data_IF_415299535849
#
_entry.id   IF_415299535849
#
_cell.length_a   1.000
_cell.length_b   1.000
_cell.length_c   1.000
_cell.angle_alpha   90.00
_cell.angle_beta   90.00
_cell.angle_gamma   90.00
#
_symmetry.space_group_name_H-M   'P 1'
#
loop_
_entity.id
_entity.type
_entity.pdbx_description
1 polymer ?
#
# COMPACT_ATOMS: atom_id res chain seq x y z
N UNK A 1 -24.02 -3.47 1.76
CA UNK A 1 -23.25 -5.06 2.95
C UNK A 1 -22.70 -3.81 4.59
N UNK A 2 -22.84 -2.56 4.00
CA UNK A 2 -23.31 -1.22 5.25
C UNK A 2 -22.17 -1.76 6.36
N UNK A 3 -20.59 -2.06 5.81
CA UNK A 3 -19.44 -2.35 6.63
C UNK A 3 -18.87 -1.05 6.95
N UNK A 4 -18.19 -0.25 7.93
CA UNK A 4 -17.51 1.00 8.24
C UNK A 4 -16.18 0.25 7.71
N UNK A 5 -15.66 0.68 6.28
CA UNK A 5 -14.18 0.10 5.91
C UNK A 5 -13.05 1.62 5.69
N UNK A 6 -12.33 1.14 6.62
CA UNK A 6 -11.15 2.16 6.79
C UNK A 6 -9.70 1.53 6.06
N UNK A 7 -9.07 2.44 5.77
CA UNK A 7 -7.41 1.70 5.23
C UNK A 7 -6.53 2.40 5.62
N UNK A 8 -5.39 2.19 5.83
CA UNK A 8 -4.29 2.66 6.31
C UNK A 8 -3.01 2.69 5.50
N UNK A 9 -2.53 3.83 5.37
CA UNK A 9 -0.72 3.45 4.34
C UNK A 9 -0.23 3.88 5.54
N UNK A 10 0.80 2.68 5.70
CA UNK A 10 1.74 3.23 6.92
C UNK A 10 2.96 3.20 6.54
N UNK A 11 3.60 3.44 4.46
CA UNK A 11 4.22 4.11 4.09
C UNK A 11 4.40 5.22 4.00
N UNK A 12 5.53 6.10 3.57
CA UNK A 12 5.61 7.02 2.88
C UNK A 12 5.66 7.14 1.13
N UNK A 13 5.79 6.05 1.05
CA UNK A 13 5.78 5.52 -0.59
C UNK A 13 7.04 6.34 -1.50
N UNK A 14 8.17 7.14 -0.80
CA UNK A 14 8.72 8.03 -1.33
C UNK A 14 9.79 7.54 -2.10
N UNK A 15 10.08 6.30 -1.65
CA UNK A 15 11.26 5.84 -2.60
C UNK A 15 10.95 4.81 -3.80
N UNK A 16 9.41 4.46 -4.17
CA UNK A 16 9.11 3.85 -5.05
C UNK A 16 8.45 4.21 -5.98
N UNK A 17 8.78 5.52 -6.57
CA UNK A 17 8.57 6.40 -7.68
C UNK A 17 9.75 6.18 -8.76
N UNK A 18 9.38 6.19 -10.28
CA UNK A 18 10.17 6.56 -11.19
C UNK A 18 10.70 8.12 -11.14
N UNK A 19 12.34 8.44 -11.45
CA UNK A 19 12.48 10.05 -11.92
C UNK A 19 11.89 10.73 -12.63
N UNK A 20 11.51 10.07 -13.67
CA UNK A 20 10.65 10.90 -14.82
C UNK A 20 9.29 10.83 -14.32
N UNK A 21 8.46 10.14 -13.25
CA UNK A 21 7.32 10.37 -13.24
C UNK A 21 7.24 12.06 -12.22
N UNK A 22 8.63 12.19 -11.57
CA UNK A 22 9.16 13.42 -10.82
C UNK A 22 8.89 14.44 -11.65
N UNK A 23 9.05 14.66 -12.32
CA UNK A 23 9.85 15.30 -13.56
C UNK A 23 8.86 16.04 -13.95
N UNK A 24 7.72 15.16 -14.76
CA UNK A 24 6.30 14.96 -15.36
C UNK A 24 5.19 16.03 -14.47
N UNK A 25 5.24 15.36 -13.54
CA UNK A 25 4.57 15.76 -12.16
C UNK A 25 4.91 17.47 -11.80
N UNK A 26 6.32 17.41 -11.71
CA UNK A 26 6.81 19.16 -11.62
C UNK A 26 6.43 19.98 -12.52
N UNK A 27 6.44 19.34 -13.54
CA UNK A 27 5.96 20.33 -15.21
C UNK A 27 4.77 20.44 -15.04
N UNK A 28 3.15 19.14 -14.24
CA UNK A 28 2.47 19.98 -14.24
C UNK A 28 2.14 20.73 -13.46
N UNK A 29 2.82 21.01 -12.12
CA UNK A 29 2.76 21.82 -10.80
C UNK A 29 2.95 23.02 -11.76
N UNK A 30 3.94 23.04 -12.20
CA UNK A 30 4.58 24.54 -12.86
C UNK A 30 3.58 25.12 -13.83
N UNK A 31 2.92 24.17 -14.75
CA UNK A 31 2.21 25.15 -16.29
C UNK A 31 0.86 25.14 -15.42
N UNK A 32 -0.05 24.52 -14.58
CA UNK A 32 -1.01 24.76 -13.70
C UNK A 32 -0.67 25.82 -12.67
N UNK A 33 0.41 26.33 -12.17
CA UNK A 33 0.51 27.67 -11.55
C UNK A 33 0.56 28.96 -12.12
N UNK A 34 1.19 28.61 -13.33
CA UNK A 34 1.04 29.70 -14.79
C UNK A 34 0.02 29.83 -15.03
N UNK A 35 -0.92 28.66 -15.14
CA UNK A 35 -2.31 29.48 -15.92
C UNK A 35 -3.21 29.94 -15.17
N UNK A 36 -2.94 29.64 -13.61
CA UNK A 36 -3.76 30.53 -12.44
C UNK A 36 -3.36 32.16 -12.25
N UNK A 37 -2.22 32.55 -13.22
CA UNK A 37 -1.42 33.64 -12.62
C UNK A 37 -0.24 33.73 -11.58
N UNK A 38 0.22 32.65 -10.81
CA UNK A 38 0.98 32.75 -9.73
C UNK A 38 2.44 32.51 -10.14
N UNK A 39 3.47 32.48 -9.15
CA UNK A 39 4.40 32.90 -8.96
C UNK A 39 4.92 31.47 -8.78
N UNK A 40 6.04 30.74 -10.16
CA UNK A 40 6.75 30.06 -10.56
C UNK A 40 8.17 29.75 -10.57
N UNK A 41 8.60 30.83 -10.02
CA UNK A 41 9.69 30.89 -10.33
C UNK A 41 10.51 29.84 -9.12
N UNK A 42 10.15 29.59 -8.15
CA UNK A 42 10.92 28.60 -7.36
C UNK A 42 10.59 27.48 -7.68
N UNK A 43 9.21 27.24 -8.89
CA UNK A 43 8.96 25.62 -8.74
C UNK A 43 10.06 25.39 -10.04
N UNK A 44 10.52 26.37 -11.32
CA UNK A 44 10.87 26.40 -11.76
C UNK A 44 12.83 25.69 -11.38
N UNK A 45 12.91 26.50 -10.60
CA UNK A 45 14.32 26.60 -9.89
C UNK A 45 14.45 24.92 -9.66
N UNK A 46 13.56 24.40 -8.62
CA UNK A 46 13.57 22.77 -8.14
C UNK A 46 13.54 21.93 -9.43
N UNK A 47 12.56 22.16 -10.25
CA UNK A 47 13.02 21.56 -11.60
C UNK A 47 14.09 21.72 -12.11
N UNK A 48 14.72 22.46 -12.10
CA UNK A 48 16.16 22.81 -12.80
C UNK A 48 17.29 21.94 -12.40
N UNK A 49 17.04 22.41 -11.21
CA UNK A 49 17.72 21.82 -9.90
C UNK A 49 17.97 19.52 -9.60
N UNK A 50 16.28 19.68 -9.82
CA UNK A 50 16.17 18.34 -10.04
C UNK A 50 16.55 17.35 -11.08
N UNK A 51 16.72 18.21 -11.97
CA UNK A 51 16.87 17.83 -13.40
C UNK A 51 18.74 17.76 -13.47
N UNK A 52 18.96 18.18 -12.89
CA UNK A 52 20.87 18.48 -12.54
C UNK A 52 21.09 17.43 -12.01
N UNK A 53 20.57 17.12 -10.61
CA UNK A 53 20.65 15.99 -10.07
C UNK A 53 20.50 14.84 -10.97
N UNK A 54 19.21 14.43 -11.44
CA UNK A 54 19.29 13.08 -12.05
C UNK A 54 20.29 13.15 -13.15
N UNK A 55 20.93 13.71 -14.14
CA UNK A 55 22.06 13.95 -14.90
C UNK A 55 22.80 13.11 -14.33
N UNK A 56 22.99 13.55 -13.12
CA UNK A 56 24.43 13.22 -12.22
C UNK A 56 23.97 12.35 -11.62
N UNK A 57 23.19 11.42 -11.19
CA UNK A 57 22.43 10.69 -10.18
C UNK A 57 23.27 9.55 -10.44
N UNK A 58 23.67 8.73 -9.86
CA UNK A 58 24.64 7.51 -9.22
C UNK A 58 23.85 6.46 -8.95
N UNK A 59 23.91 5.33 -9.09
CA UNK A 59 23.26 3.71 -8.82
C UNK A 59 23.24 3.95 -7.66
N UNK A 60 22.15 3.93 -6.84
CA UNK A 60 21.34 3.53 -5.32
C UNK A 60 21.96 5.17 -4.60
N UNK A 61 22.38 6.13 -4.98
CA UNK A 61 22.30 7.31 -4.67
C UNK A 61 20.87 7.68 -4.07
N UNK A 62 20.77 8.18 -3.09
CA UNK A 62 19.72 8.46 -2.22
C UNK A 62 19.12 9.90 -3.23
N UNK A 63 17.52 10.30 -2.83
CA UNK A 63 16.75 11.45 -4.00
C UNK A 63 17.15 12.28 -2.62
N UNK A 64 17.47 13.43 -3.22
CA UNK A 64 16.92 14.57 -2.33
C UNK A 64 15.80 14.89 -1.56
N UNK A 65 15.46 16.01 -0.75
CA UNK A 65 14.20 16.19 0.32
C UNK A 65 13.17 16.36 -0.46
N UNK A 66 13.47 17.23 -1.83
CA UNK A 66 12.53 17.85 -2.30
C UNK A 66 11.85 17.05 -3.53
N UNK A 67 12.87 15.66 -3.99
CA UNK A 67 12.67 14.88 -5.04
C UNK A 67 11.36 13.85 -3.92
N UNK A 68 12.08 13.44 -2.87
CA UNK A 68 11.24 12.60 -1.80
C UNK A 68 9.88 13.06 -1.38
N UNK A 69 10.01 14.50 -1.40
CA UNK A 69 8.22 14.87 -1.22
C UNK A 69 7.35 14.79 -2.46
N UNK A 70 8.26 15.26 -3.66
CA UNK A 70 7.06 14.87 -4.99
C UNK A 70 6.49 13.14 -5.38
N UNK A 71 7.94 12.35 -4.83
CA UNK A 71 7.54 11.24 -5.05
C UNK A 71 6.69 10.77 -3.72
N UNK A 72 6.51 11.30 -2.73
CA UNK A 72 5.28 10.92 -1.22
C UNK A 72 4.14 11.46 -1.84
N UNK A 73 4.31 12.77 -2.78
CA UNK A 73 2.85 13.15 -3.14
C UNK A 73 2.12 12.38 -4.55
N UNK A 74 3.42 11.40 -5.11
CA UNK A 74 2.36 10.96 -6.05
C UNK A 74 1.36 9.52 -5.82
N UNK A 75 2.37 8.84 -4.56
CA UNK A 75 2.32 7.64 -4.43
C UNK A 75 0.79 8.37 -3.15
N UNK A 76 0.53 9.28 -2.63
CA UNK A 76 0.00 9.36 -1.60
C UNK A 76 -1.43 9.94 -2.65
N UNK A 77 -1.70 10.38 -3.24
CA UNK A 77 -2.88 10.64 -4.68
C UNK A 77 -3.26 9.83 -5.45
N UNK A 78 -2.46 8.64 -5.56
CA UNK A 78 -2.50 7.76 -6.01
C UNK A 78 -3.26 6.52 -4.84
N UNK A 79 -3.02 6.27 -3.80
CA UNK A 79 -3.45 5.86 -2.78
C UNK A 79 -4.85 6.07 -2.43
N UNK A 80 -5.25 7.49 -2.86
CA UNK A 80 -6.49 7.82 -2.32
C UNK A 80 -7.22 7.89 -3.42
N UNK A 81 -6.96 8.07 -5.00
CA UNK A 81 -7.76 7.63 -6.31
C UNK A 81 -8.10 6.04 -6.18
N UNK A 82 -7.62 5.26 -5.37
CA UNK A 82 -7.79 3.69 -5.90
C UNK A 82 -8.41 3.65 -4.25
N UNK A 83 -7.86 4.18 -3.31
CA UNK A 83 -9.30 4.03 -2.11
C UNK A 83 -10.68 4.47 -2.22
N UNK A 84 -10.52 5.74 -3.05
CA UNK A 84 -12.19 6.09 -3.65
C UNK A 84 -12.71 5.52 -4.57
N UNK A 85 -11.79 4.82 -5.57
CA UNK A 85 -12.62 3.99 -6.41
C UNK A 85 -12.96 2.33 -6.00
N UNK A 86 -11.95 2.44 -5.03
CA UNK A 86 -12.59 1.22 -3.80
C UNK A 86 -13.75 1.10 -3.37
N UNK A 87 -14.44 2.73 -3.32
CA UNK A 87 -15.92 2.92 -2.65
C UNK A 87 -15.65 3.58 -0.78
N UNK A 88 -14.07 4.00 -0.73
CA UNK A 88 -13.82 4.71 0.60
C UNK A 88 -14.37 6.08 0.61
N UNK A 89 -14.39 6.99 1.58
CA UNK A 89 -14.50 8.31 1.71
C UNK A 89 -13.16 8.71 2.41
N UNK A 90 -12.94 10.20 1.83
CA UNK A 90 -11.48 10.69 2.34
C UNK A 90 -11.48 10.36 3.99
N UNK A 91 -12.40 10.81 4.84
CA UNK A 91 -12.00 10.47 6.18
C UNK A 91 -11.38 9.18 6.67
N UNK A 92 -11.51 8.14 5.72
CA UNK A 92 -11.54 6.70 5.99
C UNK A 92 -10.21 6.25 5.29
N UNK A 93 -9.39 7.14 4.64
CA UNK A 93 -8.17 6.84 4.27
C UNK A 93 -7.47 7.31 5.42
N UNK A 94 -6.49 7.08 5.69
CA UNK A 94 -5.52 7.44 6.97
C UNK A 94 -4.03 6.98 6.24
N UNK A 95 -3.44 8.42 6.65
CA UNK A 95 -2.02 7.95 6.05
C UNK A 95 -0.63 8.27 7.10
N UNK A 96 -0.37 6.87 7.82
CA UNK A 96 -0.07 7.18 9.07
C UNK A 96 1.40 7.76 8.56
N UNK A 97 2.10 7.79 7.66
CA UNK A 97 3.97 8.00 7.29
C UNK A 97 4.75 7.68 8.80
N UNK A 98 4.41 6.29 8.72
CA UNK A 98 5.33 5.26 10.43
C UNK A 98 6.70 6.01 10.53
N UNK A 99 7.43 6.53 11.56
CA UNK A 99 8.75 6.89 11.35
C UNK A 99 10.00 5.94 10.82
N UNK A 100 9.35 4.60 10.79
CA UNK A 100 10.74 3.84 10.45
C UNK A 100 10.86 4.22 9.07
N UNK A 101 9.64 4.28 8.00
CA UNK A 101 9.67 4.77 7.19
C UNK A 101 10.36 5.54 6.73
N UNK A 102 10.37 6.94 7.59
CA UNK A 102 11.12 8.61 7.40
C UNK A 102 12.35 8.18 7.12
N UNK A 103 13.03 8.02 6.44
CA UNK A 103 14.76 8.23 6.75
C UNK A 103 15.30 8.84 5.72
N UNK A 104 14.60 8.85 4.57
CA UNK A 104 15.73 9.91 3.25
C UNK A 104 16.74 9.07 2.87
N UNK A 105 16.94 7.73 3.72
CA UNK A 105 18.19 7.43 3.55
C UNK A 105 17.91 5.65 2.98
N UNK A 106 19.22 5.21 2.28
CA UNK A 106 18.45 3.93 1.60
C UNK A 106 18.46 2.79 2.56
N UNK A 107 18.50 3.06 3.98
CA UNK A 107 18.17 2.19 5.34
C UNK A 107 17.36 2.85 6.12
N UNK A 108 15.97 1.99 6.46
CA UNK A 108 15.42 2.18 7.12
C UNK A 108 15.23 2.49 8.24
N UNK A 109 14.53 3.73 9.52
CA UNK A 109 15.10 3.41 11.00
C UNK A 109 14.71 1.87 11.73
N UNK A 110 15.15 1.55 12.81
CA UNK A 110 14.55 0.60 13.58
C UNK A 110 13.23 1.20 13.99
N UNK A 111 12.32 0.11 14.00
CA UNK A 111 10.87 -0.01 14.59
C UNK A 111 11.09 0.81 16.20
N UNK A 112 10.12 1.72 16.09
CA UNK A 112 10.50 2.45 17.72
C UNK A 112 8.92 2.50 18.31
N UNK A 113 8.54 2.89 19.60
CA UNK A 113 8.18 2.96 20.30
C UNK A 113 7.09 4.05 19.82
N UNK A 114 7.30 5.01 19.16
CA UNK A 114 6.26 5.82 18.09
C UNK A 114 5.41 5.15 17.12
N UNK A 115 5.79 4.17 16.22
CA UNK A 115 5.38 3.74 15.71
C UNK A 115 4.26 2.67 16.02
N UNK A 116 4.69 2.11 17.22
CA UNK A 116 3.45 1.35 17.90
C UNK A 116 2.51 2.07 18.52
N UNK A 117 2.50 3.39 18.75
CA UNK A 117 2.37 4.29 19.76
C UNK A 117 0.93 4.91 18.18
N UNK A 118 1.06 5.40 17.23
CA UNK A 118 0.46 5.90 16.71
C UNK A 118 -0.34 5.01 15.68
N UNK A 119 -0.28 3.35 16.07
CA UNK A 119 -0.95 2.47 15.03
C UNK A 119 -1.98 2.20 16.32
N UNK A 120 -1.55 2.04 17.67
CA UNK A 120 -2.52 1.95 18.81
C UNK A 120 -3.64 3.15 18.77
N UNK A 121 -3.31 4.99 18.65
CA UNK A 121 -4.43 5.74 18.47
C UNK A 121 -5.08 5.65 17.25
N UNK A 122 -4.64 5.35 16.27
CA UNK A 122 -5.82 4.84 15.09
C UNK A 122 -6.78 3.62 15.38
N UNK A 123 -6.00 2.91 15.71
CA UNK A 123 -7.27 1.31 15.75
C UNK A 123 -7.64 1.65 17.19
N UNK A 124 -7.70 2.82 18.41
CA UNK A 124 -8.22 3.01 19.22
C UNK A 124 -9.69 4.26 18.96
N UNK A 125 -9.34 4.76 17.78
CA UNK A 125 -9.90 6.16 17.11
C UNK A 125 -11.00 4.97 16.42
N UNK A 126 -10.90 4.17 15.86
CA UNK A 126 -11.41 3.33 15.02
C UNK A 126 -12.23 1.90 15.49
N UNK A 127 -12.14 1.19 16.28
CA UNK A 127 -11.99 -0.05 17.35
C UNK A 127 -12.65 -0.44 16.57
N UNK A 128 -11.81 -1.10 15.40
CA UNK A 128 -11.98 -2.12 14.64
C UNK A 128 -12.68 -3.88 14.96
N UNK A 129 -13.59 -4.35 14.25
CA UNK A 129 -14.01 -5.29 14.68
C UNK A 129 -12.80 -6.54 14.22
N UNK A 130 -12.49 -5.95 12.23
CA UNK A 130 -11.61 -7.07 11.65
C UNK A 130 -10.41 -5.78 11.32
N UNK A 131 -9.63 -6.45 11.95
CA UNK A 131 -7.95 -6.08 11.15
C UNK A 131 -7.42 -7.14 9.94
N UNK A 132 -7.33 -6.38 8.74
CA UNK A 132 -6.53 -6.84 7.87
C UNK A 132 -5.04 -6.56 7.48
N UNK A 133 -3.87 -7.42 7.19
CA UNK A 133 -2.71 -7.17 7.69
C UNK A 133 -1.66 -8.00 6.27
N UNK A 134 -1.15 -7.36 6.03
CA UNK A 134 -0.27 -8.40 4.82
C UNK A 134 0.66 -9.22 5.48
N UNK A 135 0.52 -10.37 5.37
CA UNK A 135 1.10 -11.83 5.66
C UNK A 135 2.29 -12.48 4.66
N UNK A 136 2.70 -11.78 3.75
CA UNK A 136 4.14 -11.75 3.20
C UNK A 136 5.41 -11.86 3.64
N UNK A 137 5.40 -12.11 4.40
CA UNK A 137 6.82 -12.10 5.75
C UNK A 137 7.94 -12.32 4.59
N UNK A 138 7.75 -13.20 3.58
CA UNK A 138 9.02 -13.22 2.76
C UNK A 138 9.63 -12.20 1.93
N UNK A 139 8.76 -11.27 1.71
CA UNK A 139 8.82 -10.07 1.00
C UNK A 139 10.21 -9.43 0.91
N UNK A 140 10.83 -9.22 -0.36
CA UNK A 140 12.18 -8.77 -0.72
C UNK A 140 12.64 -7.53 0.29
N UNK A 141 11.95 -6.93 0.23
CA UNK A 141 11.88 -5.51 1.36
C UNK A 141 12.16 -6.10 2.52
N UNK A 142 11.87 -7.05 3.53
CA UNK A 142 11.45 -7.21 4.94
C UNK A 142 10.36 -6.19 5.04
N UNK A 143 9.78 -5.73 4.73
CA UNK A 143 8.69 -4.70 5.00
C UNK A 143 7.72 -4.85 5.63
N UNK A 144 6.90 -6.15 5.07
CA UNK A 144 5.65 -6.41 5.35
C UNK A 144 5.63 -7.37 6.73
N UNK A 145 6.49 -7.69 7.53
CA UNK A 145 6.98 -8.65 8.66
C UNK A 145 7.11 -7.48 9.56
N UNK A 146 8.09 -5.96 9.16
CA UNK A 146 8.04 -5.12 10.31
C UNK A 146 6.27 -4.09 10.29
N UNK A 147 5.98 -4.43 9.54
CA UNK A 147 4.37 -3.47 9.55
C UNK A 147 3.85 -4.19 10.09
N UNK A 148 3.29 -6.02 9.83
CA UNK A 148 2.67 -7.06 10.94
C UNK A 148 3.23 -6.62 12.33
N UNK A 149 4.54 -6.47 12.74
CA UNK A 149 4.28 -6.59 14.02
C UNK A 149 4.63 -5.71 15.10
N UNK A 150 4.84 -4.38 14.10
CA UNK A 150 3.74 -2.96 14.75
C UNK A 150 2.70 -2.96 14.55
N UNK A 151 1.79 -3.51 14.25
CA UNK A 151 0.34 -3.96 13.95
C UNK A 151 -0.37 -4.95 15.60
N UNK A 152 0.65 -5.93 15.22
CA UNK A 152 0.59 -7.28 16.29
C UNK A 152 0.93 -6.83 17.61
N UNK A 153 1.94 -5.70 17.56
CA UNK A 153 2.21 -4.87 19.23
C UNK A 153 0.91 -4.23 19.45
N UNK A 154 1.00 -3.45 18.53
CA UNK A 154 -0.18 -2.41 18.77
C UNK A 154 -1.87 -3.07 19.74
N UNK A 155 -1.84 -4.15 18.98
CA UNK A 155 -3.00 -5.07 19.33
C UNK A 155 -2.93 -5.94 20.39
N UNK A 156 -1.76 -6.28 20.76
CA UNK A 156 -1.63 -6.95 22.14
C UNK A 156 -1.30 -6.11 23.17
N UNK A 157 -0.98 -4.84 23.13
CA UNK A 157 -1.28 -3.52 24.22
C UNK A 157 -2.45 -3.48 24.48
N UNK A 158 -3.57 -3.11 23.26
CA UNK A 158 -4.59 -2.41 23.50
C UNK A 158 -5.02 -3.85 23.85
N UNK A 159 -5.30 -5.31 24.14
CA UNK A 159 -5.91 -6.17 24.64
C UNK A 159 -5.45 -6.05 25.90
N UNK A 160 -4.88 -5.69 26.11
CA UNK A 160 -4.51 -5.82 27.61
C UNK A 160 -5.27 -4.33 28.57
N UNK A 161 -5.59 -3.24 27.65
CA UNK A 161 -6.12 -2.41 28.29
C UNK A 161 -7.93 -1.83 27.96
N UNK A 162 -8.37 -2.43 26.57
CA UNK A 162 -9.59 -1.99 25.94
C UNK A 162 -10.17 -3.66 25.45
N UNK A 163 -11.26 -3.67 25.92
CA UNK A 163 -13.04 -4.46 26.19
C UNK A 163 -12.78 -5.11 24.89
N UNK A 164 -12.73 -3.89 23.48
CA UNK A 164 -13.46 -4.75 22.42
C UNK A 164 -12.16 -5.25 21.53
N UNK A 165 -10.88 -5.17 22.08
CA UNK A 165 -9.95 -5.98 21.24
C UNK A 165 -9.88 -7.25 21.55
N UNK A 166 -10.97 -7.81 22.62
CA UNK A 166 -10.94 -9.12 22.74
C UNK A 166 -12.20 -9.80 21.52
N UNK A 167 -12.72 -9.07 20.87
CA UNK A 167 -13.41 -9.44 19.30
C UNK A 167 -13.00 -9.17 18.37
N UNK A 168 -12.06 -8.55 18.35
CA UNK A 168 -11.70 -7.69 16.87
C UNK A 168 -10.42 -9.31 16.57
N UNK A 169 -10.70 -9.69 15.04
CA UNK A 169 -10.03 -10.62 14.56
C UNK A 169 -8.65 -9.73 13.27
N UNK A 170 -7.67 -10.55 13.55
CA UNK A 170 -6.75 -10.14 12.40
C UNK A 170 -6.75 -10.88 11.45
N UNK A 171 -6.74 -10.40 10.32
CA UNK A 171 -6.36 -11.31 8.74
C UNK A 171 -5.18 -10.79 8.46
N UNK A 172 -4.86 -11.95 7.98
CA UNK A 172 -3.40 -12.06 7.12
C UNK A 172 -4.20 -12.12 5.50
N UNK A 173 -3.40 -11.03 4.52
CA UNK A 173 -3.77 -11.42 3.33
C UNK A 173 -2.42 -11.31 2.83
N UNK A 174 -1.98 -12.23 1.76
CA UNK A 174 -0.72 -12.30 0.57
C UNK A 174 -1.25 -11.39 -0.81
N UNK A 175 0.10 -10.84 -1.29
CA UNK A 175 0.11 -10.21 -1.61
C UNK A 175 0.97 -10.37 -3.30
N UNK A 176 2.12 -9.61 -3.91
CA UNK A 176 2.33 -10.02 -4.84
C UNK A 176 4.20 -10.87 -4.87
N UNK A 177 4.01 -11.97 -3.43
CA UNK A 177 5.42 -12.78 -3.52
C UNK A 177 4.93 -14.54 -2.86
N UNK A 178 3.77 -14.51 -2.40
CA UNK A 178 3.15 -16.01 -2.12
C UNK A 178 1.90 -16.01 -1.91
N UNK A 179 2.21 -17.33 -2.05
CA UNK A 179 0.47 -17.63 -1.99
C UNK A 179 0.11 -18.69 -1.29
N UNK A 180 -1.24 -18.51 -0.27
CA UNK A 180 -1.72 -19.38 1.19
C UNK A 180 -2.03 -21.06 0.33
N UNK A 181 -1.13 -21.79 1.20
CA UNK A 181 -1.75 -23.35 0.15
C UNK A 181 -3.25 -23.52 0.66
N UNK A 182 -3.79 -24.50 0.03
CA UNK A 182 -5.74 -24.58 0.08
C UNK A 182 -5.53 -24.62 1.55
N UNK A 183 -4.95 -25.70 2.06
CA UNK A 183 -5.25 -25.74 3.60
C UNK A 183 -4.91 -25.00 4.68
N UNK A 184 -4.15 -23.90 4.23
CA UNK A 184 -4.21 -22.70 5.47
C UNK A 184 -5.18 -21.70 5.13
N UNK A 185 -5.83 -21.83 4.17
CA UNK A 185 -6.91 -20.36 3.71
C UNK A 185 -8.26 -20.55 5.04
N UNK A 186 -8.20 -19.87 5.48
CA UNK A 186 -9.37 -20.01 7.10
C UNK A 186 -10.38 -18.87 6.33
N UNK A 187 -10.09 -18.08 5.70
CA UNK A 187 -11.75 -17.29 4.32
C UNK A 187 -11.32 -17.08 3.52
N UNK A 188 -12.23 -17.46 2.84
CA UNK A 188 -12.42 -17.49 0.93
C UNK A 188 -13.22 -16.53 0.84
N UNK A 189 -13.16 -15.24 0.23
CA UNK A 189 -13.99 -14.49 -0.21
C UNK A 189 -14.44 -14.42 -1.60
N UNK A 190 -15.07 -14.99 -2.22
CA UNK A 190 -15.48 -15.56 -3.78
C UNK A 190 -15.66 -13.80 -4.27
N UNK A 191 -15.30 -13.35 -5.41
CA UNK A 191 -15.36 -11.90 -6.66
C UNK A 191 -16.22 -12.72 -7.82
N UNK A 192 -17.17 -11.92 -7.84
CA UNK A 192 -18.02 -12.10 -9.08
C UNK A 192 -17.36 -11.13 -9.97
N UNK A 193 -17.82 -11.50 -11.53
CA UNK A 193 -16.91 -10.50 -12.55
C UNK A 193 -16.60 -9.38 -12.95
N UNK A 194 -17.94 -8.59 -12.13
CA UNK A 194 -17.71 -7.06 -12.04
C UNK A 194 -16.68 -6.89 -10.62
N UNK A 195 -16.74 -7.42 -9.91
CA UNK A 195 -15.48 -6.89 -8.54
C UNK A 195 -14.11 -7.39 -9.33
N UNK A 196 -13.93 -8.48 -9.60
CA UNK A 196 -12.77 -8.37 -10.74
C UNK A 196 -12.57 -7.02 -11.54
N UNK A 197 -12.98 -7.49 -12.26
CA UNK A 197 -12.76 -5.81 -13.20
C UNK A 197 -12.91 -4.68 -12.20
N UNK A 198 -13.60 -4.22 -11.38
CA UNK A 198 -13.31 -2.71 -10.15
C UNK A 198 -12.20 -2.92 -9.41
N UNK A 199 -11.88 -4.56 -9.01
CA UNK A 199 -10.32 -4.46 -8.53
C UNK A 199 -9.50 -4.41 -9.47
N UNK A 200 -9.06 -4.53 -10.16
CA UNK A 200 -8.02 -4.43 -11.30
C UNK A 200 -7.89 -2.77 -11.68
N UNK A 201 -9.30 -2.39 -12.21
CA UNK A 201 -9.17 -0.99 -12.03
C UNK A 201 -8.89 0.06 -10.94
N UNK A 202 -9.22 -0.69 -9.54
CA UNK A 202 -8.30 0.11 -8.49
C UNK A 202 -6.92 0.16 -8.45
N UNK A 203 -6.37 -0.87 -9.09
CA UNK A 203 -5.03 -1.72 -9.35
C UNK A 203 -4.04 -0.30 -10.43
N UNK A 204 -5.41 -0.24 -11.05
CA UNK A 204 -4.79 0.96 -12.27
C UNK A 204 -4.64 2.62 -11.41
N UNK A 205 -5.20 2.64 -11.03
CA UNK A 205 -4.90 4.27 -9.66
C UNK A 205 -3.78 4.16 -9.45
N UNK A 206 -2.67 3.21 -9.25
CA UNK A 206 -1.47 3.58 -8.81
C UNK A 206 -1.00 3.38 -10.31
N UNK A 207 -0.73 4.12 -11.02
CA UNK A 207 -0.16 4.52 -12.09
C UNK A 207 1.39 4.28 -12.09
N UNK A 208 2.00 4.50 -10.95
CA UNK A 208 3.85 4.86 -11.14
C UNK A 208 4.07 3.11 -10.63
N UNK A 209 2.89 2.39 -9.88
CA UNK A 209 3.38 1.65 -9.33
C UNK A 209 2.88 -0.19 -10.56
N UNK A 210 1.65 0.42 -11.14
CA UNK A 210 1.07 -0.91 -11.81
C UNK A 210 1.61 -1.90 -12.80
N UNK A 211 2.56 -1.00 -13.46
CA UNK A 211 3.36 -1.76 -14.68
C UNK A 211 4.37 -2.58 -14.11
N UNK A 212 5.81 -1.97 -14.25
CA UNK A 212 7.39 -1.98 -13.65
C UNK A 212 7.22 -1.55 -12.40
N UNK A 213 7.21 -1.92 -11.14
CA UNK A 213 7.55 -1.30 -10.35
C UNK A 213 8.90 -1.36 -9.93
N UNK A 214 9.37 0.20 -9.12
CA UNK A 214 10.78 0.34 -9.02
C UNK A 214 11.88 -0.76 -8.15
N UNK A 215 10.70 -1.65 -7.59
CA UNK A 215 11.77 -2.73 -7.16
C UNK A 215 10.73 -3.98 -7.45
N UNK A 216 11.17 -4.48 -9.02
CA UNK A 216 10.47 -5.82 -9.53
C UNK A 216 10.93 -6.85 -8.91
N UNK A 217 10.47 -7.62 -8.28
CA UNK A 217 10.97 -9.06 -8.10
C UNK A 217 10.71 -10.44 -9.10
N UNK A 218 10.75 -11.33 -8.75
CA UNK A 218 11.05 -12.33 -9.82
C UNK A 218 10.24 -12.55 -10.60
N UNK A 219 9.11 -12.30 -10.72
CA UNK A 219 7.63 -12.02 -11.64
C UNK A 219 7.54 -11.38 -12.65
N UNK A 220 7.92 -11.37 -13.73
CA UNK A 220 7.65 -10.42 -14.76
C UNK A 220 6.69 -9.79 -15.43
N UNK A 221 5.62 -10.79 -14.91
CA UNK A 221 4.09 -9.94 -15.20
C UNK A 221 3.73 -8.29 -14.76
N UNK A 222 3.28 -7.69 -15.06
CA UNK A 222 2.26 -6.73 -14.41
C UNK A 222 1.55 -6.70 -13.47
N UNK A 223 1.72 -5.89 -12.61
CA UNK A 223 1.25 -6.51 -10.68
C UNK A 223 -0.68 -6.37 -10.91
N UNK A 224 -1.46 -6.01 -11.75
CA UNK A 224 -2.64 -6.25 -12.08
C UNK A 224 -3.08 -7.03 -12.49
N UNK A 225 -2.26 -7.81 -13.45
CA UNK A 225 -2.08 -9.27 -14.04
C UNK A 225 -2.02 -10.42 -12.97
N UNK A 226 -0.92 -9.95 -12.20
CA UNK A 226 -0.89 -11.18 -11.32
C UNK A 226 -1.57 -10.85 -10.27
N UNK A 227 -2.26 -10.13 -9.83
CA UNK A 227 -3.76 -10.24 -8.56
C UNK A 227 -4.65 -10.87 -9.12
N UNK A 228 -5.10 -10.36 -10.50
CA UNK A 228 -5.79 -11.15 -11.07
C UNK A 228 -6.33 -12.60 -11.55
N UNK A 229 -4.90 -13.24 -11.58
CA UNK A 229 -4.67 -14.17 -12.03
C UNK A 229 -4.53 -15.19 -10.72
N UNK A 230 -3.87 -14.51 -9.91
CA UNK A 230 -3.56 -15.52 -8.51
C UNK A 230 -5.31 -15.72 -7.76
N UNK A 231 -5.79 -14.41 -7.62
CA UNK A 231 -7.15 -15.17 -7.64
C UNK A 231 -8.44 -15.58 -8.43
N UNK A 232 -7.95 -15.73 -9.24
CA UNK A 232 -8.86 -17.14 -10.49
C UNK A 232 -8.41 -18.47 -10.28
N UNK A 233 -6.63 -18.50 -10.24
CA UNK A 233 -6.23 -19.58 -9.88
C UNK A 233 -6.96 -19.87 -8.35
N UNK A 234 -7.23 -19.54 -7.60
CA UNK A 234 -7.87 -19.68 -6.04
C UNK A 234 -8.93 -20.16 -6.60
N UNK A 235 -9.75 -19.40 -7.25
CA UNK A 235 -11.24 -20.02 -7.48
C UNK A 235 -10.73 -21.46 -7.82
N UNK A 236 -10.11 -21.42 -9.34
CA UNK A 236 -9.83 -22.82 -9.89
C UNK A 236 -10.06 -23.93 -8.96
N UNK A 237 -9.23 -23.78 -7.96
CA UNK A 237 -8.35 -24.75 -6.99
C UNK A 237 -9.64 -25.18 -6.11
N UNK A 238 -10.30 -24.07 -5.76
CA UNK A 238 -12.15 -24.63 -5.27
C UNK A 238 -12.77 -24.94 -5.63
N UNK A 239 -13.24 -24.61 -7.33
CA UNK A 239 -14.07 -25.58 -8.08
C UNK A 239 -13.54 -27.33 -7.99
N UNK A 240 -11.75 -27.67 -8.16
CA UNK A 240 -11.65 -28.57 -8.55
C UNK A 240 -11.69 -29.41 -7.59
N UNK A 241 -11.83 -28.56 -6.14
CA UNK A 241 -12.46 -29.79 -4.81
C UNK A 241 -14.18 -29.88 -4.62
N UNK A 242 -15.06 -29.31 -5.71
CA UNK A 242 -15.86 -29.21 -5.43
C UNK A 242 -16.95 -28.33 -5.28
N UNK A 243 -16.48 -27.01 -4.70
CA UNK A 243 -17.25 -25.77 -4.23
C UNK A 243 -17.93 -25.11 -5.44
N UNK A 244 -18.66 -23.80 -5.19
CA UNK A 244 -19.20 -23.03 -6.79
C UNK A 244 -18.04 -23.00 -7.55
N UNK A 245 -18.18 -22.62 -8.29
CA UNK A 245 -17.64 -21.70 -9.80
C UNK A 245 -17.74 -20.35 -9.45
N UNK A 246 -16.52 -19.40 -9.37
CA UNK A 246 -16.45 -18.23 -9.43
C UNK A 246 -15.46 -17.61 -9.90
N UNK A 247 -15.27 -16.71 -10.36
CA UNK A 247 -14.59 -15.74 -10.95
C UNK A 247 -13.37 -15.64 -10.87
N UNK A 248 -13.02 -15.52 -9.23
CA UNK A 248 -12.10 -15.03 -8.63
C UNK A 248 -12.81 -15.63 -6.96
N UNK A 249 -11.26 -15.70 -6.50
CA UNK A 249 -11.15 -15.98 -5.15
C UNK A 249 -10.15 -15.20 -4.26
N UNK A 250 -10.53 -14.58 -2.88
CA UNK A 250 -9.43 -14.02 -2.21
C UNK A 250 -9.48 -14.44 -0.87
N UNK A 251 -8.18 -14.70 -0.69
CA UNK A 251 -7.78 -15.79 0.20
C UNK A 251 -6.94 -14.92 1.81
N UNK A 252 -7.82 -15.10 2.83
CA UNK A 252 -7.37 -15.18 4.55
C UNK A 252 -6.97 -15.94 5.10
N UNK A 253 -5.91 -15.80 6.25
CA UNK A 253 -5.80 -16.66 6.96
C UNK A 253 -5.33 -15.76 8.43
N UNK A 254 -6.36 -16.46 9.64
CA UNK A 254 -7.09 -15.81 10.93
C UNK A 254 -5.29 -15.68 11.46
N UNK A 255 -4.78 -14.71 11.96
CA UNK A 255 -3.43 -14.57 12.87
C UNK A 255 -4.68 -14.52 14.67
N UNK A 256 -3.98 -15.68 15.50
CA UNK A 256 -4.22 -15.24 16.87
C UNK A 256 -3.44 -14.38 17.47
N UNK A 257 -3.68 -13.46 18.23
CA UNK A 257 -3.12 -12.57 18.90
C UNK A 257 -3.47 -12.52 20.38
#
# INVERSE_FOLDING_TARGET
>A
QGHDVHVAYQTSGNTAVWDDDVLRYMEFAIDFNKEINGNTTQLETIYKDTREFFAHKQPNQVDTPKVLDVKGFIRKTEAIAGARYAGLQDDHIHFMMLPFYETGKTQKNAVGEEDIRQTMELLQNIKPQQVYAAGDFADPNGTHIVCFNIVLEALRRLKATEDWVKDCWLWLYRGAWLEFDMHEIEMAVPLSPQEVIRKRNAIFKHQSQKDRPVFPGDDAREFWVRAEDRNRETAENYNQLGMAEYAAMEAFKRYIF
#
